data_IF_151062452932
#
_entry.id   IF_151062452932
#
_cell.length_a   1.000
_cell.length_b   1.000
_cell.length_c   1.000
_cell.angle_alpha   90.00
_cell.angle_beta   90.00
_cell.angle_gamma   90.00
#
_symmetry.space_group_name_H-M   'P 1'
#
loop_
_entity.id
_entity.type
_entity.pdbx_description
1 polymer ?
#
# COMPACT_ATOMS: atom_id res chain seq x y z
N UNK A 1 -4.94 -22.81 3.63
CA UNK A 1 -5.72 -24.13 4.61
C UNK A 1 -5.75 -24.67 5.25
N UNK A 2 -4.68 -23.75 6.42
CA UNK A 2 -4.49 -24.23 7.66
C UNK A 2 -5.87 -23.59 8.68
N UNK A 3 -6.51 -22.74 8.71
CA UNK A 3 -7.72 -21.92 9.10
C UNK A 3 -8.41 -22.76 8.37
N UNK A 4 -9.27 -23.38 7.31
CA UNK A 4 -10.44 -24.22 7.51
C UNK A 4 -11.33 -22.54 6.87
N UNK A 5 -10.89 -21.39 6.51
CA UNK A 5 -12.04 -20.52 6.05
C UNK A 5 -11.90 -20.74 4.43
N UNK A 6 -13.19 -20.55 3.78
CA UNK A 6 -13.54 -20.80 2.24
C UNK A 6 -12.79 -19.27 1.82
N UNK A 7 -12.04 -19.05 0.85
CA UNK A 7 -11.47 -17.82 0.37
C UNK A 7 -10.96 -18.19 -1.45
N UNK A 8 -10.92 -17.59 -1.64
CA UNK A 8 -10.75 -17.22 -3.22
C UNK A 8 -9.70 -15.84 -3.80
N UNK A 9 -9.13 -16.32 -4.55
CA UNK A 9 -8.28 -15.30 -5.72
C UNK A 9 -8.67 -14.03 -5.92
N UNK A 10 -9.19 -13.29 -6.18
CA UNK A 10 -9.60 -12.13 -6.77
C UNK A 10 -9.00 -11.57 -8.39
N UNK A 11 -8.14 -11.71 -8.47
CA UNK A 11 -7.05 -11.13 -9.36
C UNK A 11 -7.48 -12.92 -10.92
N UNK A 12 -7.56 -14.33 -9.97
CA UNK A 12 -7.33 -14.93 -11.19
C UNK A 12 -9.33 -15.15 -11.14
N UNK A 13 -9.91 -15.04 -10.15
CA UNK A 13 -11.46 -15.05 -9.83
C UNK A 13 -12.17 -14.56 -10.94
N UNK A 14 -12.23 -15.18 -12.85
CA UNK A 14 -13.26 -13.89 -13.69
C UNK A 14 -14.43 -14.00 -13.28
N UNK A 15 -15.21 -15.48 -13.13
CA UNK A 15 -16.68 -15.62 -12.57
C UNK A 15 -16.81 -14.81 -11.19
N UNK A 16 -18.44 -15.19 -10.77
CA UNK A 16 -18.80 -15.12 -9.74
C UNK A 16 -17.87 -15.79 -8.37
N UNK A 17 -17.81 -15.43 -7.58
CA UNK A 17 -17.30 -16.52 -6.42
C UNK A 17 -18.38 -17.13 -5.82
N UNK A 18 -17.90 -18.70 -5.19
CA UNK A 18 -19.12 -19.52 -4.53
C UNK A 18 -19.41 -18.68 -3.44
N UNK A 19 -20.52 -19.34 -3.24
CA UNK A 19 -21.92 -18.62 -2.50
C UNK A 19 -20.90 -19.04 -0.88
N UNK A 20 -20.09 -20.30 -0.66
CA UNK A 20 -19.54 -20.09 0.84
C UNK A 20 -18.26 -19.50 0.93
N UNK A 21 -17.64 -18.83 -0.05
CA UNK A 21 -16.95 -17.78 0.18
C UNK A 21 -16.90 -16.44 0.84
N UNK A 22 -16.16 -17.07 2.04
CA UNK A 22 -15.76 -15.81 3.46
C UNK A 22 -14.68 -14.51 3.08
N UNK A 23 -14.01 -15.49 2.53
CA UNK A 23 -12.59 -14.20 2.07
C UNK A 23 -12.31 -14.27 0.64
N UNK A 24 -12.14 -13.01 0.11
CA UNK A 24 -11.42 -12.82 -0.92
C UNK A 24 -10.32 -12.12 -1.13
N UNK A 25 -8.75 -12.26 -1.63
CA UNK A 25 -7.66 -11.51 -1.61
C UNK A 25 -7.15 -11.34 -2.76
N UNK A 26 -6.25 -10.09 -2.80
CA UNK A 26 -5.55 -9.88 -3.87
C UNK A 26 -4.14 -9.45 -3.64
N UNK A 27 -2.91 -9.46 -4.50
CA UNK A 27 -1.66 -9.57 -4.27
C UNK A 27 -0.78 -8.70 -5.25
N UNK A 28 -0.33 -7.88 -4.36
CA UNK A 28 -0.05 -6.86 -4.60
C UNK A 28 1.73 -6.72 -4.19
N UNK A 29 2.31 -7.40 -5.13
CA UNK A 29 3.68 -7.66 -5.07
C UNK A 29 3.86 -8.00 -3.37
N UNK A 30 4.76 -6.57 -3.11
CA UNK A 30 5.00 -6.97 -1.37
C UNK A 30 3.58 -6.91 -0.35
N UNK A 31 2.89 -6.60 -0.66
CA UNK A 31 1.75 -7.09 0.32
C UNK A 31 0.44 -7.65 -0.27
N UNK A 32 -0.39 -8.00 0.57
CA UNK A 32 -1.73 -8.83 0.01
C UNK A 32 -2.85 -8.46 1.13
N UNK A 33 -4.04 -7.72 0.16
CA UNK A 33 -5.36 -7.39 0.92
C UNK A 33 -6.07 -8.35 0.62
N UNK A 34 -7.04 -8.59 1.87
CA UNK A 34 -7.90 -9.35 2.04
C UNK A 34 -9.24 -9.00 2.71
N UNK A 35 -10.36 -9.37 2.10
CA UNK A 35 -11.51 -8.63 2.14
C UNK A 35 -12.44 -10.23 2.50
N UNK A 36 -13.70 -9.49 3.53
CA UNK A 36 -14.42 -10.41 4.13
C UNK A 36 -15.88 -10.06 3.59
N UNK A 37 -16.28 -10.98 2.87
CA UNK A 37 -17.43 -11.49 1.94
C UNK A 37 -18.42 -11.53 2.66
N UNK A 38 -18.05 -12.26 3.99
CA UNK A 38 -19.00 -12.67 5.12
C UNK A 38 -18.26 -12.47 6.34
N UNK A 39 -19.20 -11.87 7.56
CA UNK A 39 -18.70 -12.58 8.94
C UNK A 39 -18.25 -13.26 8.97
N UNK A 40 -16.85 -13.35 10.08
CA UNK A 40 -15.89 -13.98 10.63
C UNK A 40 -16.70 -14.36 12.19
N UNK A 41 -16.52 -15.18 12.71
CA UNK A 41 -16.56 -15.43 14.16
C UNK A 41 -15.05 -14.92 14.62
N UNK A 42 -15.55 -14.72 16.34
CA UNK A 42 -13.92 -14.04 16.92
C UNK A 42 -12.58 -15.16 16.64
N UNK A 43 -13.19 -16.25 16.85
CA UNK A 43 -12.29 -17.92 16.78
C UNK A 43 -11.55 -18.04 15.35
N UNK A 44 -12.99 -17.42 14.23
CA UNK A 44 -11.91 -17.47 12.92
C UNK A 44 -11.34 -16.59 12.58
N UNK A 45 -11.50 -15.21 13.31
CA UNK A 45 -10.45 -14.25 12.57
C UNK A 45 -9.00 -14.14 13.55
N UNK A 46 -9.35 -14.64 15.02
CA UNK A 46 -8.29 -14.89 15.35
C UNK A 46 -7.29 -15.80 15.12
N UNK A 47 -7.58 -17.07 14.29
CA UNK A 47 -6.76 -18.12 13.65
C UNK A 47 -6.70 -17.71 12.13
N UNK A 48 -7.33 -16.90 11.82
CA UNK A 48 -6.66 -16.23 10.23
C UNK A 48 -5.66 -15.69 10.38
N UNK A 49 -5.62 -14.43 11.46
CA UNK A 49 -4.59 -13.53 11.90
C UNK A 49 -3.11 -14.49 12.19
N UNK A 50 -3.13 -15.56 13.31
CA UNK A 50 -2.20 -15.74 13.78
C UNK A 50 -1.65 -17.13 12.96
N UNK A 51 -2.28 -17.80 11.61
CA UNK A 51 -2.64 -18.02 10.68
C UNK A 51 -1.44 -17.64 9.74
N UNK A 52 -1.70 -16.19 9.55
CA UNK A 52 -1.42 -15.29 8.31
C UNK A 52 0.30 -14.84 9.24
N UNK A 53 0.23 -14.44 10.44
CA UNK A 53 1.43 -14.25 10.65
C UNK A 53 2.25 -15.18 11.42
N UNK A 54 1.88 -16.63 11.42
CA UNK A 54 2.84 -17.74 11.12
C UNK A 54 3.55 -17.84 9.97
N UNK A 55 3.03 -17.69 8.60
CA UNK A 55 3.52 -17.52 7.33
C UNK A 55 5.24 -17.00 7.22
N UNK A 56 6.12 -17.99 6.45
CA UNK A 56 7.69 -17.95 6.76
C UNK A 56 7.77 -16.13 5.67
N UNK A 57 8.23 -15.35 5.53
CA UNK A 57 7.87 -14.39 5.18
C UNK A 57 7.12 -13.19 4.92
N UNK A 58 6.07 -13.49 5.79
CA UNK A 58 5.08 -12.34 6.51
C UNK A 58 5.81 -11.66 7.29
N UNK A 59 6.17 -10.28 7.74
CA UNK A 59 6.34 -8.90 7.95
C UNK A 59 5.26 -8.91 9.10
N UNK A 60 4.24 -8.76 9.21
CA UNK A 60 3.36 -8.38 9.87
C UNK A 60 1.68 -8.30 8.92
N UNK A 61 0.61 -8.47 9.44
CA UNK A 61 -0.57 -8.56 9.79
C UNK A 61 -1.35 -7.39 10.31
N UNK A 62 -1.75 -6.08 9.26
CA UNK A 62 -2.28 -4.76 9.80
C UNK A 62 -4.11 -5.45 9.76
N UNK A 63 -5.08 -4.94 10.92
CA UNK A 63 -6.04 -4.54 10.69
C UNK A 63 -6.68 -3.96 10.12
N UNK A 64 -7.70 -3.69 10.12
CA UNK A 64 -8.68 -2.49 9.51
C UNK A 64 -8.41 -1.48 10.54
N UNK A 65 -8.58 -1.88 11.89
CA UNK A 65 -8.20 0.22 12.72
C UNK A 65 -7.39 0.07 12.45
N UNK A 66 -6.29 -0.25 12.69
CA UNK A 66 -4.82 -0.61 12.31
C UNK A 66 -4.75 0.59 10.33
N UNK A 67 -5.04 0.12 10.01
CA UNK A 67 -5.43 0.91 8.60
C UNK A 67 -5.79 2.63 9.04
N UNK A 68 -6.69 2.39 9.64
CA UNK A 68 -7.90 3.29 9.42
C UNK A 68 -7.10 4.60 10.29
N UNK A 69 -6.22 4.01 11.61
CA UNK A 69 -5.18 5.06 11.99
C UNK A 69 -3.83 5.81 11.09
N UNK A 70 -3.76 4.81 10.19
CA UNK A 70 -3.10 5.45 8.96
C UNK A 70 -3.30 6.14 8.48
N UNK A 71 -4.72 6.42 7.98
CA UNK A 71 -5.67 7.35 7.22
C UNK A 71 -5.53 6.09 5.63
N UNK A 72 -4.93 5.41 5.41
CA UNK A 72 -5.39 4.23 4.63
C UNK A 72 -7.24 4.04 3.94
N UNK A 73 -7.02 4.36 2.51
CA UNK A 73 -8.32 4.56 1.79
C UNK A 73 -9.41 3.36 2.38
N UNK A 74 -10.22 3.40 2.35
CA UNK A 74 -11.39 2.77 3.06
C UNK A 74 -11.41 1.10 2.74
N UNK A 75 -11.30 1.10 1.30
CA UNK A 75 -11.22 0.07 -0.04
C UNK A 75 -10.02 -0.52 -0.10
N UNK A 76 -8.63 -0.52 1.05
CA UNK A 76 -7.93 -1.04 1.15
C UNK A 76 -7.81 -2.31 1.60
N UNK A 77 -9.03 -3.15 1.60
CA UNK A 77 -9.05 -4.43 2.27
C UNK A 77 -9.72 -4.12 3.52
N UNK A 78 -10.07 -5.24 4.07
CA UNK A 78 -10.28 -5.51 5.94
C UNK A 78 -8.76 -6.02 6.70
N UNK A 79 -8.13 -6.45 6.19
CA UNK A 79 -6.93 -7.11 6.48
C UNK A 79 -5.72 -6.62 5.33
N UNK A 80 -4.72 -5.74 5.96
CA UNK A 80 -3.05 -5.69 4.81
C UNK A 80 -2.17 -6.75 5.46
N UNK A 81 -1.67 -7.97 4.59
CA UNK A 81 -0.27 -8.70 5.12
C UNK A 81 0.60 -7.70 4.23
N UNK A 82 1.96 -7.59 4.64
CA UNK A 82 3.06 -7.36 4.46
C UNK A 82 4.05 -8.05 4.68
N UNK A 83 4.58 -7.88 3.61
CA UNK A 83 5.88 -9.18 3.31
C UNK A 83 7.29 -8.47 4.19
N UNK A 84 7.48 -9.27 4.72
CA UNK A 84 9.51 -9.59 5.25
C UNK A 84 10.07 -9.10 4.01
N UNK A 85 11.39 -7.87 4.81
CA UNK A 85 12.32 -7.79 3.84
C UNK A 85 12.95 -8.65 2.77
N UNK A 86 13.73 -8.90 1.58
CA UNK A 86 13.27 -10.40 0.88
C UNK A 86 12.45 -11.02 0.61
N UNK A 87 11.05 -10.98 0.64
CA UNK A 87 10.22 -11.33 0.21
C UNK A 87 9.27 -10.77 -0.29
N UNK A 88 8.05 -11.57 -1.67
CA UNK A 88 7.20 -11.06 -2.50
C UNK A 88 6.17 -11.97 -2.70
N UNK A 89 4.76 -11.61 -2.78
CA UNK A 89 3.56 -12.61 -2.83
C UNK A 89 3.58 -12.62 -4.26
N UNK A 90 4.57 -12.23 -5.46
CA UNK A 90 5.14 -12.32 -6.34
C UNK A 90 6.15 -12.85 -7.27
N UNK A 91 6.08 -13.45 -8.67
CA UNK A 91 7.84 -13.49 -9.01
C UNK A 91 8.27 -12.14 -9.53
N UNK A 92 7.68 -11.28 -9.87
CA UNK A 92 8.08 -10.12 -10.46
C UNK A 92 9.54 -9.43 -10.02
N UNK A 93 10.03 -9.27 -11.12
CA UNK A 93 11.46 -8.36 -10.76
C UNK A 93 11.45 -7.19 -10.31
N UNK A 94 10.27 -6.62 -10.55
CA UNK A 94 10.10 -5.14 -9.21
C UNK A 94 8.57 -5.01 -8.71
N UNK A 95 8.88 -4.90 -7.47
CA UNK A 95 8.05 -4.94 -6.44
C UNK A 95 7.60 -3.54 -5.86
N UNK A 96 6.39 -3.76 -5.69
CA UNK A 96 5.62 -2.56 -4.81
C UNK A 96 4.34 -3.08 -3.48
N UNK A 97 4.43 -2.09 -2.70
CA UNK A 97 3.52 -2.32 -1.68
C UNK A 97 3.72 -2.54 -0.29
N UNK A 98 5.03 -3.11 -0.37
CA UNK A 98 5.33 -3.40 1.58
C UNK A 98 5.75 -2.05 2.02
N UNK A 99 5.73 -2.16 3.25
CA UNK A 99 5.72 -0.58 3.99
C UNK A 99 7.54 -0.49 3.92
N UNK A 100 8.63 -1.63 3.36
CA UNK A 100 10.08 -1.10 3.39
C UNK A 100 9.86 -0.54 2.02
N UNK A 101 9.02 -0.43 1.12
CA UNK A 101 9.54 0.20 -0.28
C UNK A 101 8.75 1.41 -0.27
N UNK A 102 8.10 1.95 0.94
CA UNK A 102 7.60 3.59 1.02
C UNK A 102 8.44 4.24 0.62
N UNK A 103 10.23 4.19 0.98
CA UNK A 103 11.49 4.87 0.65
C UNK A 103 11.50 4.93 -0.41
N UNK A 104 11.35 5.70 -0.95
CA UNK A 104 11.60 5.67 -2.73
C UNK A 104 12.66 7.06 -3.12
N UNK A 105 13.55 7.47 -4.20
CA UNK A 105 13.89 8.71 -4.21
C UNK A 105 12.68 9.51 -4.90
N UNK A 106 13.38 10.36 -5.40
CA UNK A 106 12.32 11.84 -6.10
C UNK A 106 13.03 12.27 -6.82
N UNK A 107 13.33 12.53 -8.06
CA UNK A 107 14.55 13.59 -8.45
C UNK A 107 13.21 14.76 -9.52
N UNK A 108 13.99 15.73 -9.90
CA UNK A 108 13.68 16.83 -9.68
C UNK A 108 14.54 17.64 -11.09
N UNK A 109 14.01 17.78 -12.43
CA UNK A 109 14.92 18.31 -13.20
C UNK A 109 13.75 19.40 -14.33
N UNK A 110 14.92 20.80 -14.38
CA UNK A 110 14.30 21.65 -14.93
C UNK A 110 14.93 22.91 -14.74
N UNK A 111 14.61 24.50 -15.51
CA UNK A 111 15.04 25.17 -15.87
C UNK A 111 15.21 26.47 -14.66
N UNK A 112 14.22 25.92 -14.02
CA UNK A 112 13.95 26.44 -12.50
C UNK A 112 14.90 25.55 -11.20
N UNK A 113 14.88 24.58 -11.58
CA UNK A 113 15.44 23.44 -10.66
C UNK A 113 17.05 23.92 -10.12
N UNK A 114 17.41 23.69 -9.10
CA UNK A 114 18.78 23.22 -9.12
C UNK A 114 19.48 22.27 -9.59
N UNK A 115 20.44 22.26 -9.75
CA UNK A 115 21.42 21.27 -10.89
C UNK A 115 22.22 20.35 -9.73
N UNK A 116 22.43 19.37 -9.67
CA UNK A 116 23.27 18.68 -9.24
C UNK A 116 23.92 18.76 -7.68
N UNK A 117 22.13 19.25 -6.87
CA UNK A 117 22.36 19.22 -5.84
C UNK A 117 21.30 17.99 -4.93
N UNK A 118 21.79 17.59 -3.74
CA UNK A 118 21.31 16.58 -3.33
C UNK A 118 20.14 17.42 -2.06
N UNK A 119 18.80 16.91 -2.22
CA UNK A 119 17.78 17.32 -1.36
C UNK A 119 17.67 16.96 -0.22
N UNK A 120 18.13 16.94 1.02
CA UNK A 120 18.48 15.74 2.09
C UNK A 120 16.70 16.10 2.78
N UNK A 121 15.93 17.14 3.02
CA UNK A 121 15.08 16.95 3.62
C UNK A 121 13.76 16.49 2.99
N UNK A 122 12.84 15.26 3.99
CA UNK A 122 12.25 14.16 3.89
C UNK A 122 11.10 15.05 2.83
N UNK A 123 10.92 14.19 2.09
CA UNK A 123 9.49 14.73 0.98
C UNK A 123 8.55 13.87 0.75
N UNK A 124 7.41 13.73 0.00
CA UNK A 124 6.76 12.94 -0.32
C UNK A 124 6.63 12.44 -1.46
N UNK A 125 5.34 11.82 -1.83
CA UNK A 125 5.13 11.50 -3.13
C UNK A 125 4.12 12.58 -3.53
N UNK A 126 3.06 13.15 -2.91
CA UNK A 126 2.09 13.75 -3.06
C UNK A 126 2.41 15.28 -3.35
N UNK A 127 4.23 15.43 -2.96
CA UNK A 127 4.70 16.73 -2.99
C UNK A 127 4.52 16.97 -4.90
N UNK A 128 4.89 16.33 -5.47
CA UNK A 128 5.26 16.08 -6.80
C UNK A 128 4.18 16.93 -7.33
N UNK A 129 2.73 17.16 -7.36
CA UNK A 129 1.71 17.42 -7.92
C UNK A 129 2.02 19.12 -7.34
N UNK A 130 2.15 19.46 -6.04
CA UNK A 130 2.27 20.99 -5.77
C UNK A 130 3.48 21.99 -6.62
N UNK A 131 4.52 21.08 -6.64
CA UNK A 131 5.84 21.59 -6.66
C UNK A 131 5.62 21.63 -8.41
N UNK A 132 5.03 20.42 -9.49
CA UNK A 132 4.58 21.10 -11.10
C UNK A 132 3.79 22.19 -11.12
N UNK A 133 2.58 22.16 -10.22
CA UNK A 133 1.73 23.86 -10.40
C UNK A 133 2.63 25.13 -9.59
N UNK A 134 3.50 24.59 -8.79
CA UNK A 134 4.41 25.81 -8.76
C UNK A 134 5.27 26.42 -9.71
N UNK A 135 5.81 25.32 -10.60
CA UNK A 135 6.62 25.51 -11.29
C UNK A 135 6.05 25.93 -12.69
N UNK A 136 4.59 26.03 -12.95
CA UNK A 136 3.69 26.47 -13.86
C UNK A 136 3.13 27.69 -13.60
N UNK A 137 3.42 28.16 -12.07
CA UNK A 137 2.27 29.49 -11.66
C UNK A 137 1.14 29.00 -11.62
N UNK A 138 0.68 27.98 -11.42
CA UNK A 138 -0.51 27.98 -11.18
C UNK A 138 -1.21 27.41 -9.46
N UNK A 139 -1.71 27.91 -9.26
CA UNK A 139 -2.07 28.26 -7.70
C UNK A 139 -2.29 26.53 -7.39
N UNK A 140 -2.01 25.68 -6.47
CA UNK A 140 -2.58 25.20 -5.61
C UNK A 140 -4.29 25.43 -5.11
N UNK A 141 -4.93 24.35 -5.48
CA UNK A 141 -6.08 24.07 -4.63
C UNK A 141 -5.97 23.21 -3.63
N UNK A 142 -7.15 23.80 -2.24
CA UNK A 142 -7.44 23.04 -0.64
C UNK A 142 -7.10 21.77 -0.71
N UNK A 143 -6.78 21.02 -2.16
CA UNK A 143 -7.18 19.51 -2.42
C UNK A 143 -6.40 19.03 -2.12
N UNK A 144 -5.14 19.84 -2.62
CA UNK A 144 -3.46 19.49 -2.68
C UNK A 144 -2.69 18.98 -1.72
N UNK A 145 -2.70 17.96 -1.01
CA UNK A 145 -1.93 17.39 0.48
C UNK A 145 -0.90 17.69 -0.03
N UNK A 146 0.18 18.03 -0.91
CA UNK A 146 1.21 17.89 -1.22
C UNK A 146 2.11 19.62 -0.87
N UNK A 147 3.57 19.56 -0.32
CA UNK A 147 3.95 21.19 -0.36
C UNK A 147 4.98 21.57 -1.14
N UNK A 148 4.91 22.56 -1.92
CA UNK A 148 5.98 23.46 -2.34
C UNK A 148 7.43 23.24 -1.70
N UNK A 149 8.76 22.66 -2.30
CA UNK A 149 9.90 22.06 -1.59
C UNK A 149 10.48 23.14 -2.46
N UNK A 150 10.76 24.30 -1.26
CA UNK A 150 10.95 25.74 -1.66
C UNK A 150 12.57 25.59 -2.06
N UNK A 151 13.32 24.81 -1.46
CA UNK A 151 15.15 24.59 -1.66
C UNK A 151 15.18 23.92 -2.93
N UNK A 152 14.18 23.09 -3.75
CA UNK A 152 14.48 22.99 -4.84
C UNK A 152 15.26 23.88 -5.91
N UNK A 153 14.57 24.95 -5.96
CA UNK A 153 14.49 26.13 -6.70
C UNK A 153 15.74 26.62 -6.77
N UNK A 154 15.83 27.04 -8.24
CA UNK A 154 16.80 28.61 -8.04
C UNK A 154 16.78 29.69 -7.47
#
# INVERSE_FOLDING_TARGET
DAVGIPYENAAVNIGPFREDTKLVYNLASGSAEIYFRKPLTQAEYDALIAGLEGITGVARVYTRSELDAMDTPQNLGDLVVDCAEGYAFSTSVAEHGAKAQQQIFMVFNGPTIKQGELYETECRSVDCVANILAVHGVPAEDTVDGAVLNGIYK
#
